data_IF_198987552779
#
_entry.id   IF_198987552779
#
_cell.length_a   1.000
_cell.length_b   1.000
_cell.length_c   1.000
_cell.angle_alpha   90.00
_cell.angle_beta   90.00
_cell.angle_gamma   90.00
#
_symmetry.space_group_name_H-M   'P 1'
#
loop_
_entity.id
_entity.type
_entity.pdbx_description
1 polymer ?
#
# COMPACT_ATOMS: atom_id res chain seq x y z
N UNK A 1 -23.75 12.72 4.67
CA UNK A 1 -23.57 11.75 4.73
C UNK A 1 -22.40 11.90 4.11
N UNK A 2 -21.10 11.84 5.24
CA UNK A 2 -19.89 11.60 5.09
C UNK A 2 -19.88 10.50 4.21
N UNK A 3 -19.52 10.21 2.84
CA UNK A 3 -19.26 9.27 1.67
C UNK A 3 -17.53 8.49 3.04
N UNK A 4 -17.62 7.15 2.58
CA UNK A 4 -16.60 6.62 3.68
C UNK A 4 -15.41 6.61 2.24
N UNK A 5 -14.40 7.60 2.67
CA UNK A 5 -13.58 8.10 1.57
C UNK A 5 -12.15 6.60 1.67
N UNK A 6 -12.46 5.65 2.29
CA UNK A 6 -11.77 4.63 2.28
C UNK A 6 -12.31 3.78 1.00
N UNK A 7 -13.32 3.57 1.14
CA UNK A 7 -14.34 2.70 0.67
C UNK A 7 -14.11 3.08 -1.63
N UNK A 8 -13.72 4.26 -1.93
CA UNK A 8 -13.61 4.88 -2.82
C UNK A 8 -11.94 4.58 -3.16
N UNK A 9 -11.44 4.52 -2.29
CA UNK A 9 -9.74 4.15 -2.88
C UNK A 9 -9.37 3.05 -3.57
N UNK A 10 -8.88 3.45 -5.08
CA UNK A 10 -8.13 1.87 -5.68
C UNK A 10 -7.11 1.51 -4.40
N UNK A 11 -7.39 0.15 -4.21
CA UNK A 11 -5.97 -0.76 -3.69
C UNK A 11 -4.49 -0.75 -4.55
N UNK A 12 -3.47 -0.91 -3.92
CA UNK A 12 -2.34 -0.17 -4.67
C UNK A 12 -0.89 -1.60 -3.90
N UNK A 13 -0.62 -2.10 -4.82
CA UNK A 13 0.43 -2.16 -4.01
C UNK A 13 1.55 -1.55 -4.15
N UNK A 14 1.76 -1.20 -2.77
CA UNK A 14 3.05 0.19 -2.40
C UNK A 14 4.10 -0.64 -1.58
N UNK A 15 5.23 -1.13 -2.00
CA UNK A 15 6.48 -1.24 -1.54
C UNK A 15 6.94 -0.91 -0.58
N UNK A 16 7.59 -1.31 0.39
CA UNK A 16 9.04 -1.10 1.57
C UNK A 16 9.57 0.73 0.95
N UNK A 17 9.85 1.50 2.22
CA UNK A 17 9.99 2.75 2.14
C UNK A 17 9.08 3.76 1.33
N UNK A 18 7.63 3.90 1.14
CA UNK A 18 7.14 4.64 0.18
C UNK A 18 6.46 5.61 0.92
N UNK A 19 5.71 6.51 1.46
CA UNK A 19 5.48 7.35 2.36
C UNK A 19 4.28 7.69 1.47
N UNK A 20 2.71 7.48 1.85
CA UNK A 20 1.81 8.01 0.77
C UNK A 20 1.40 9.33 1.47
N UNK A 21 1.85 10.38 0.58
CA UNK A 21 1.88 11.61 0.77
C UNK A 21 0.39 12.36 0.93
N UNK A 22 -0.74 11.78 -0.13
CA UNK A 22 -1.73 11.80 -0.40
C UNK A 22 -2.69 10.36 -1.45
N UNK A 23 -3.82 10.62 -0.80
CA UNK A 23 -4.60 9.55 -1.54
C UNK A 23 -5.42 9.72 -1.85
N UNK A 24 -5.93 9.89 -3.04
CA UNK A 24 -7.42 10.43 -3.43
C UNK A 24 -7.54 9.41 -4.77
N UNK A 25 -6.63 8.66 -4.86
CA UNK A 25 -6.69 7.93 -6.19
C UNK A 25 -8.13 6.92 -6.81
N UNK A 26 -9.58 7.15 -7.00
CA UNK A 26 -10.24 6.84 -7.24
C UNK A 26 -11.18 7.09 -8.84
N UNK A 27 -12.10 5.98 -9.38
CA UNK A 27 -12.57 6.17 -10.17
C UNK A 27 -13.43 7.42 -10.52
N UNK A 28 -13.88 8.54 -9.52
CA UNK A 28 -14.65 9.55 -9.64
C UNK A 28 -14.15 10.79 -10.63
N UNK A 29 -14.35 10.80 -11.72
CA UNK A 29 -13.73 12.17 -12.33
C UNK A 29 -14.39 13.44 -11.66
N UNK A 30 -13.52 14.43 -11.12
CA UNK A 30 -13.60 15.82 -10.99
C UNK A 30 -13.87 16.42 -11.40
N UNK A 31 -14.95 17.16 -11.44
CA UNK A 31 -14.91 18.68 -12.52
C UNK A 31 -13.96 19.84 -12.45
N UNK A 32 -12.68 19.78 -11.87
CA UNK A 32 -11.59 20.50 -11.40
C UNK A 32 -10.39 20.53 -12.79
N UNK A 33 -9.73 21.00 -13.48
CA UNK A 33 -9.43 20.88 -14.59
C UNK A 33 -8.03 20.61 -14.62
N UNK A 34 -7.29 20.18 -13.22
CA UNK A 34 -6.22 19.95 -12.42
C UNK A 34 -6.61 19.02 -11.56
N UNK A 35 -6.16 18.39 -10.95
CA UNK A 35 -5.88 17.49 -9.88
C UNK A 35 -5.01 16.37 -9.21
N UNK A 36 -4.55 16.53 -8.56
CA UNK A 36 -3.53 15.35 -7.56
C UNK A 36 -3.78 14.30 -7.34
N UNK A 37 -4.35 13.16 -7.88
CA UNK A 37 -4.92 12.06 -7.49
C UNK A 37 -3.96 11.50 -5.53
N UNK A 38 -2.73 11.29 -6.28
CA UNK A 38 -1.87 10.62 -5.67
C UNK A 38 -0.42 10.89 -5.88
N UNK A 39 0.21 11.33 -4.64
CA UNK A 39 1.43 11.62 -4.28
C UNK A 39 2.13 10.45 -2.94
N UNK A 40 3.23 9.92 -3.77
CA UNK A 40 4.06 8.86 -3.05
C UNK A 40 5.32 9.22 -2.97
N UNK A 41 6.82 9.19 -2.07
CA UNK A 41 7.58 9.83 -1.77
C UNK A 41 8.45 8.72 -1.53
N UNK A 42 9.62 8.29 -1.74
CA UNK A 42 10.89 7.69 -0.98
C UNK A 42 12.00 8.72 -0.57
N UNK A 43 12.19 8.95 0.35
CA UNK A 43 13.22 9.10 1.00
C UNK A 43 14.53 8.49 0.41
N UNK A 44 14.97 7.74 0.98
CA UNK A 44 15.50 6.60 0.61
C UNK A 44 16.56 7.12 -0.55
N UNK A 45 15.12 6.52 -1.44
CA UNK A 45 15.44 6.54 -3.00
C UNK A 45 15.63 7.72 -3.51
N UNK A 46 15.09 8.77 -2.88
CA UNK A 46 15.11 10.75 -3.24
C UNK A 46 14.00 10.72 -4.55
N UNK A 47 12.98 10.25 -4.33
CA UNK A 47 12.33 9.89 -5.57
C UNK A 47 10.53 10.21 -4.81
N UNK A 48 9.94 10.43 -6.03
CA UNK A 48 8.61 11.35 -5.91
C UNK A 48 7.43 10.36 -6.84
N UNK A 49 6.66 9.77 -6.84
CA UNK A 49 5.64 9.34 -7.86
C UNK A 49 4.00 10.30 -7.77
N UNK A 50 3.75 10.92 -8.58
CA UNK A 50 2.41 11.48 -8.74
C UNK A 50 1.57 10.51 -9.91
N UNK A 51 0.47 11.14 -9.31
CA UNK A 51 -0.26 11.02 -10.36
C UNK A 51 -1.68 11.87 -10.34
N UNK A 52 -1.33 12.59 -11.90
CA UNK A 52 -2.65 13.75 -11.96
C UNK A 52 -3.44 13.63 -12.97
N UNK A 53 -4.83 13.74 -12.56
CA UNK A 53 -5.74 13.66 -13.95
C UNK A 53 -5.81 15.69 -14.37
N UNK A 54 -5.82 15.87 -15.47
CA UNK A 54 -5.93 16.78 -16.16
C UNK A 54 -6.41 16.28 -17.49
N UNK A 55 -7.23 17.26 -18.36
CA UNK A 55 -7.22 16.84 -19.84
C UNK A 55 -8.03 15.50 -19.78
N UNK A 56 -8.74 15.06 -19.46
CA UNK A 56 -9.78 13.86 -19.39
C UNK A 56 -8.14 12.66 -19.19
N UNK A 57 -7.19 12.70 -19.27
CA UNK A 57 -6.21 11.73 -18.55
C UNK A 57 -5.57 11.63 -17.55
N UNK A 58 -5.17 10.42 -17.47
CA UNK A 58 -4.41 10.44 -16.14
C UNK A 58 -2.80 10.63 -16.41
N UNK A 59 -2.06 11.16 -15.58
CA UNK A 59 -0.68 11.47 -15.58
C UNK A 59 0.02 10.76 -14.50
N UNK A 60 1.07 10.01 -14.86
CA UNK A 60 2.28 9.48 -13.87
C UNK A 60 3.08 10.31 -14.28
N UNK A 61 3.82 11.09 -13.12
CA UNK A 61 4.99 11.19 -12.98
C UNK A 61 5.86 10.24 -12.02
N UNK A 62 7.24 10.43 -12.14
CA UNK A 62 8.16 9.91 -11.51
C UNK A 62 9.24 10.77 -11.62
N UNK A 63 9.41 11.92 -9.96
CA UNK A 63 10.50 12.82 -10.20
C UNK A 63 11.42 12.44 -9.06
N UNK A 64 12.22 13.25 -8.99
CA UNK A 64 13.51 13.41 -8.17
C UNK A 64 12.54 14.21 -6.81
N UNK A 65 12.69 13.76 -5.40
CA UNK A 65 12.22 14.56 -4.40
C UNK A 65 13.26 15.47 -4.04
N UNK A 66 14.71 15.71 -4.38
CA UNK A 66 15.16 17.41 -3.89
C UNK A 66 15.92 17.77 -4.97
N UNK A 67 15.49 17.14 -6.46
CA UNK A 67 15.57 18.30 -8.00
C UNK A 67 14.70 17.94 -8.93
N UNK A 68 14.05 19.36 -8.91
CA UNK A 68 13.12 18.74 -10.54
C UNK A 68 13.10 18.21 -11.31
N UNK A 69 13.72 17.49 -11.11
CA UNK A 69 14.49 16.43 -12.65
C UNK A 69 13.19 15.38 -12.81
N UNK A 70 12.49 15.24 -14.11
CA UNK A 70 11.40 14.32 -14.37
C UNK A 70 12.23 13.35 -14.65
N UNK A 71 11.64 12.03 -14.29
CA UNK A 71 12.37 10.78 -14.88
C UNK A 71 11.46 10.21 -16.17
N UNK A 72 10.15 10.05 -15.71
CA UNK A 72 9.13 9.95 -16.49
C UNK A 72 8.11 10.02 -16.61
N UNK A 73 7.59 10.31 -17.41
CA UNK A 73 6.14 11.23 -17.77
C UNK A 73 5.39 10.48 -18.88
N UNK A 74 3.95 9.54 -18.14
CA UNK A 74 2.98 9.02 -19.10
C UNK A 74 1.41 9.09 -18.90
N UNK A 75 0.62 9.32 -19.90
CA UNK A 75 -0.51 9.72 -19.78
C UNK A 75 -1.51 8.32 -20.18
N UNK A 76 -2.42 8.13 -19.56
CA UNK A 76 -3.35 7.19 -19.61
C UNK A 76 -4.68 7.53 -19.82
N UNK A 77 -5.59 6.92 -20.45
CA UNK A 77 -6.80 6.77 -20.42
C UNK A 77 -7.71 6.49 -19.46
N UNK A 78 -7.25 5.33 -19.07
CA UNK A 78 -7.82 3.72 -18.71
C UNK A 78 -7.18 4.00 -16.66
N UNK A 79 -8.13 3.70 -15.90
CA UNK A 79 -7.32 3.61 -14.96
C UNK A 79 -6.36 2.23 -14.98
N UNK A 80 -6.99 1.02 -15.25
CA UNK A 80 -6.39 -0.22 -14.99
C UNK A 80 -5.07 0.05 -15.94
N UNK A 81 -4.54 0.64 -16.93
CA UNK A 81 -3.60 0.84 -17.35
C UNK A 81 -2.44 1.66 -16.78
N UNK A 82 -2.91 2.57 -15.97
CA UNK A 82 -2.65 3.59 -15.00
C UNK A 82 -2.13 2.73 -13.82
N UNK A 83 -2.88 1.54 -13.46
CA UNK A 83 -2.20 1.31 -12.06
C UNK A 83 -1.34 0.07 -12.64
N UNK A 84 -1.25 -0.48 -13.36
CA UNK A 84 -0.88 -1.46 -13.75
C UNK A 84 0.86 -0.44 -14.09
N UNK A 85 1.01 0.66 -14.67
CA UNK A 85 2.25 1.38 -14.54
C UNK A 85 2.99 1.60 -13.68
N UNK A 86 1.49 1.79 -12.73
CA UNK A 86 1.48 2.72 -11.16
C UNK A 86 2.53 1.78 -10.39
N UNK A 87 2.31 0.73 -10.19
CA UNK A 87 2.87 -0.68 -9.51
C UNK A 87 3.98 -0.91 -9.91
N UNK A 88 3.99 -0.79 -11.21
CA UNK A 88 5.27 -1.08 -11.64
C UNK A 88 6.60 -0.10 -11.53
N UNK A 89 6.16 0.79 -11.49
CA UNK A 89 7.32 1.87 -10.83
C UNK A 89 7.70 2.32 -9.41
N UNK A 90 6.52 1.98 -8.71
CA UNK A 90 6.58 1.89 -6.99
C UNK A 90 7.64 1.04 -6.96
N UNK A 91 7.27 -0.18 -7.67
CA UNK A 91 8.47 -1.56 -7.47
C UNK A 91 9.74 -1.06 -8.00
N UNK A 92 10.00 -0.58 -9.60
CA UNK A 92 11.57 -0.37 -9.79
C UNK A 92 12.52 0.78 -9.46
N UNK A 93 11.01 1.88 -8.82
CA UNK A 93 12.23 2.64 -8.36
C UNK A 93 12.50 2.49 -6.54
N UNK A 94 11.27 2.11 -6.00
CA UNK A 94 11.75 1.19 -4.67
C UNK A 94 12.50 0.34 -4.13
N UNK A 95 13.00 -0.91 -5.33
CA UNK A 95 13.78 -1.44 -5.62
C UNK A 95 15.33 -1.14 -5.71
N UNK A 96 15.18 0.51 -5.95
CA UNK A 96 16.37 1.07 -6.50
C UNK A 96 17.12 1.43 -7.86
N UNK A 97 16.04 1.16 -8.96
CA UNK A 97 16.50 1.69 -9.79
C UNK A 97 15.52 3.42 -10.34
N UNK A 98 16.66 4.05 -10.58
CA UNK A 98 16.39 5.41 -10.62
C UNK A 98 16.53 6.24 -12.31
N UNK A 99 18.51 5.90 -11.92
CA UNK A 99 19.17 6.83 -13.13
C UNK A 99 19.29 5.56 -14.35
N UNK A 100 18.88 5.55 -15.77
CA UNK A 100 19.26 4.27 -16.49
C UNK A 100 18.02 3.12 -16.55
N UNK A 101 16.84 3.23 -16.00
CA UNK A 101 16.17 1.83 -15.44
C UNK A 101 16.58 0.66 -16.07
N UNK A 102 17.53 -0.01 -15.37
CA UNK A 102 17.70 -1.75 -15.73
C UNK A 102 16.55 -2.38 -15.09
N UNK A 103 15.90 -3.63 -15.52
CA UNK A 103 14.73 -4.18 -15.03
C UNK A 103 15.81 -4.88 -13.80
N UNK A 104 15.54 -4.72 -12.36
CA UNK A 104 15.85 -5.79 -11.07
C UNK A 104 14.91 -6.81 -11.85
N UNK A 105 13.94 -6.15 -11.96
CA UNK A 105 13.03 -8.16 -12.56
C UNK A 105 11.92 -7.83 -13.74
N UNK A 106 11.03 -8.53 -14.36
CA UNK A 106 10.22 -8.27 -15.08
C UNK A 106 9.02 -8.48 -14.32
N UNK A 107 8.85 -8.56 -13.34
CA UNK A 107 7.30 -8.98 -12.48
C UNK A 107 7.67 -7.92 -11.20
N UNK A 108 6.11 -7.13 -10.80
CA UNK A 108 5.88 -6.73 -9.42
C UNK A 108 5.73 -7.87 -9.04
N UNK A 109 6.74 -7.61 -7.54
CA UNK A 109 5.71 -8.74 -6.75
C UNK A 109 4.26 -9.53 -6.82
N UNK A 110 4.08 -10.07 -6.24
CA UNK A 110 2.92 -10.61 -6.26
C UNK A 110 1.84 -10.04 -4.37
N UNK A 111 2.49 -9.15 -4.01
CA UNK A 111 2.05 -8.06 -2.85
C UNK A 111 0.42 -8.16 -2.73
N UNK A 112 -0.24 -7.79 -1.73
CA UNK A 112 -1.24 -7.63 -1.33
C UNK A 112 -2.53 -6.04 -2.38
N UNK A 113 -2.72 -5.87 -2.59
CA UNK A 113 -3.12 -4.50 -3.04
C UNK A 113 -4.04 -3.60 -1.72
N UNK A 114 -3.64 -2.80 -0.98
CA UNK A 114 -4.30 -1.99 -0.33
C UNK A 114 -4.73 -0.65 -0.19
N UNK A 115 -5.48 0.10 0.48
CA UNK A 115 -6.12 1.06 0.57
C UNK A 115 -5.50 1.93 1.55
N UNK A 116 -4.35 2.22 1.43
CA UNK A 116 -3.80 3.17 2.67
C UNK A 116 -3.53 4.56 2.15
N UNK A 117 -4.60 5.24 3.24
CA UNK A 117 -4.72 6.48 3.46
C UNK A 117 -3.03 7.45 3.12
N UNK A 118 -3.35 8.55 3.04
CA UNK A 118 -2.43 9.19 3.36
C UNK A 118 -1.77 9.64 4.91
N UNK A 119 -0.47 9.86 4.95
CA UNK A 119 -0.08 9.95 6.40
C UNK A 119 0.58 8.81 7.33
N UNK A 120 0.33 7.55 5.97
CA UNK A 120 1.23 6.30 6.82
C UNK A 120 2.36 5.97 5.67
N UNK A 121 3.30 5.46 6.16
CA UNK A 121 4.62 4.97 5.23
C UNK A 121 4.45 3.58 5.70
N UNK A 122 5.02 2.75 4.14
CA UNK A 122 5.27 1.18 4.40
C UNK A 122 6.82 1.31 4.65
N UNK A 123 6.78 -0.24 5.63
CA UNK A 123 8.15 0.07 6.06
C UNK A 123 8.28 -1.78 6.14
N UNK A 124 7.56 -2.24 6.04
CA UNK A 124 7.70 -3.65 5.53
C UNK A 124 6.36 -4.14 4.86
N UNK A 125 7.01 -4.82 3.67
CA UNK A 125 5.81 -5.62 3.42
C UNK A 125 6.12 -7.27 2.52
N UNK A 126 5.67 -8.17 3.04
CA UNK A 126 5.85 -9.40 2.09
C UNK A 126 4.19 -10.32 2.10
N UNK A 127 3.54 -9.35 2.43
CA UNK A 127 2.10 -9.23 2.61
C UNK A 127 1.49 -10.12 0.68
N UNK A 128 0.90 -11.32 0.48
CA UNK A 128 0.99 -11.49 -0.70
C UNK A 128 -1.07 -11.83 -0.96
N UNK A 129 -1.09 -11.35 -1.88
CA UNK A 129 -2.34 -12.10 -2.52
C UNK A 129 -2.95 -13.39 -3.37
N UNK A 130 -2.65 -14.31 -1.38
CA UNK A 130 -2.64 -15.96 -1.62
C UNK A 130 -3.95 -16.33 -0.82
N UNK A 131 -4.65 -16.62 -1.31
CA UNK A 131 -6.12 -16.88 -0.32
C UNK A 131 -5.63 -18.43 0.22
N UNK A 132 -5.76 -18.21 1.54
CA UNK A 132 -5.39 -19.19 2.07
C UNK A 132 -6.00 -20.62 2.36
N UNK A 133 -7.58 -20.03 1.67
CA UNK A 133 -8.79 -20.95 1.57
C UNK A 133 -8.60 -21.65 0.34
N UNK A 134 -7.43 -21.67 -0.44
CA UNK A 134 -7.35 -22.31 -1.98
C UNK A 134 -6.00 -23.17 -1.71
N UNK A 135 -5.32 -23.40 -0.67
CA UNK A 135 -4.46 -23.96 -0.37
C UNK A 135 -4.60 -25.30 0.15
N UNK A 136 -3.77 -26.18 -0.14
CA UNK A 136 -3.88 -27.06 0.41
C UNK A 136 -2.99 -27.41 1.49
N UNK A 137 -3.00 -28.35 2.33
CA UNK A 137 -2.12 -28.18 3.82
C UNK A 137 -0.85 -28.62 3.70
N UNK A 138 -0.48 -28.81 2.76
CA UNK A 138 0.67 -29.26 1.79
C UNK A 138 1.19 -28.58 1.26
N UNK A 139 0.87 -27.45 0.55
CA UNK A 139 1.43 -26.70 -0.19
C UNK A 139 2.21 -25.30 0.20
N UNK A 140 3.78 -25.47 -0.54
CA UNK A 140 4.74 -24.75 -0.11
C UNK A 140 4.90 -23.41 0.23
N UNK A 141 3.15 -22.97 -0.61
CA UNK A 141 3.41 -21.66 0.27
C UNK A 141 2.65 -20.83 1.35
N UNK A 142 2.65 -21.71 2.27
CA UNK A 142 2.20 -21.79 3.37
C UNK A 142 3.97 -21.45 4.40
N UNK A 143 5.03 -22.05 4.01
CA UNK A 143 6.15 -21.54 4.01
C UNK A 143 6.69 -20.51 3.70
N UNK A 144 6.56 -19.95 2.80
CA UNK A 144 6.76 -18.40 2.22
C UNK A 144 5.87 -17.44 1.53
N UNK A 145 4.83 -17.65 2.59
CA UNK A 145 3.85 -16.37 1.67
C UNK A 145 3.02 -16.07 3.32
N UNK A 146 3.31 -16.86 4.27
CA UNK A 146 2.76 -16.85 5.90
C UNK A 146 3.37 -16.61 6.96
N UNK A 147 4.08 -16.21 7.26
CA UNK A 147 5.24 -15.66 8.57
C UNK A 147 5.14 -14.89 9.56
N UNK A 148 5.19 -14.61 10.32
CA UNK A 148 4.96 -13.87 11.51
C UNK A 148 4.96 -11.99 11.18
N UNK A 149 5.69 -12.09 10.08
CA UNK A 149 6.25 -10.55 9.51
C UNK A 149 5.36 -10.20 8.40
N UNK A 150 4.53 -10.11 8.16
CA UNK A 150 3.70 -9.84 6.77
C UNK A 150 3.60 -8.36 6.60
N UNK A 151 2.99 -7.53 7.51
CA UNK A 151 3.09 -5.94 7.10
C UNK A 151 3.33 -4.90 8.18
N UNK A 152 4.47 -4.18 7.86
CA UNK A 152 4.71 -3.02 9.31
C UNK A 152 4.18 -1.73 8.62
N UNK A 153 2.90 -0.76 8.62
CA UNK A 153 3.05 0.64 8.81
C UNK A 153 2.79 1.20 9.46
N UNK A 154 3.71 2.75 9.16
CA UNK A 154 3.42 3.23 10.59
C UNK A 154 2.73 4.83 10.07
N UNK A 155 2.36 5.90 10.85
CA UNK A 155 1.54 6.96 10.89
C UNK A 155 2.70 7.92 11.73
N UNK A 156 3.78 8.12 11.38
CA UNK A 156 4.71 8.86 12.17
C UNK A 156 3.99 10.14 12.84
N UNK A 157 2.74 11.17 12.20
CA UNK A 157 2.74 12.56 13.25
C UNK A 157 1.39 11.70 14.16
N UNK A 158 0.72 10.65 14.18
CA UNK A 158 -0.14 10.40 15.22
C UNK A 158 0.78 8.85 16.01
N UNK A 159 1.89 8.79 15.56
CA UNK A 159 2.51 7.70 16.12
C UNK A 159 2.07 6.17 16.40
N UNK A 160 1.56 5.96 15.35
CA UNK A 160 0.98 4.86 15.26
C UNK A 160 1.81 3.98 14.72
N UNK A 161 1.60 2.61 14.74
CA UNK A 161 2.35 1.35 14.06
C UNK A 161 1.16 0.36 13.67
N UNK A 162 0.76 -0.20 12.48
CA UNK A 162 -0.22 -1.53 12.14
C UNK A 162 0.81 -2.05 11.94
N UNK A 163 0.74 -3.54 12.61
CA UNK A 163 1.28 -4.71 12.24
C UNK A 163 0.57 -5.83 11.95
N UNK A 164 0.91 -6.76 11.15
CA UNK A 164 0.37 -7.66 10.63
C UNK A 164 1.29 -8.83 10.36
N UNK A 165 0.60 -9.86 11.24
CA UNK A 165 1.84 -11.07 10.54
C UNK A 165 0.42 -12.65 10.37
N UNK A 166 1.06 -13.71 10.32
CA UNK A 166 0.06 -14.94 10.20
C UNK A 166 0.91 -15.88 11.45
N UNK A 167 -0.33 -16.56 12.54
CA UNK A 167 0.06 -17.54 13.84
C UNK A 167 -0.85 -18.89 13.57
N UNK A 168 -0.05 -19.26 14.30
CA UNK A 168 1.68 -19.93 14.08
C UNK A 168 2.11 -19.57 12.40
N UNK A 169 3.28 -19.16 12.51
CA UNK A 169 4.15 -19.44 11.22
C UNK A 169 4.25 -20.56 10.11
N UNK A 170 3.55 -20.58 8.96
CA UNK A 170 3.42 -21.69 8.29
C UNK A 170 2.50 -22.68 8.42
N UNK A 171 1.37 -22.33 9.18
CA UNK A 171 0.87 -23.10 9.93
C UNK A 171 -0.66 -23.19 9.28
N UNK A 172 -0.80 -24.29 8.27
CA UNK A 172 -2.70 -24.17 7.58
C UNK A 172 -3.97 -23.68 8.30
N UNK A 173 -3.59 -24.18 9.73
CA UNK A 173 -4.45 -23.97 10.76
C UNK A 173 -4.54 -22.48 11.08
N UNK A 174 -3.53 -21.56 10.71
CA UNK A 174 -2.97 -20.24 11.72
C UNK A 174 -4.05 -19.06 10.95
N UNK A 175 -3.63 -18.11 11.62
CA UNK A 175 -4.15 -17.21 11.45
C UNK A 175 -3.73 -15.64 11.21
N UNK A 176 -4.42 -14.32 10.23
CA UNK A 176 -4.00 -13.59 10.47
C UNK A 176 -4.19 -12.58 11.99
N UNK A 177 -2.59 -12.26 12.71
CA UNK A 177 -3.06 -11.61 13.54
C UNK A 177 -2.28 -9.87 13.01
N UNK A 178 -3.70 -9.15 13.74
CA UNK A 178 -3.43 -7.87 13.17
C UNK A 178 -3.45 -6.89 14.68
N UNK A 179 -2.38 -6.09 14.91
CA UNK A 179 -2.16 -4.82 16.01
C UNK A 179 -1.73 -3.78 15.66
N UNK A 180 -2.46 -2.93 16.09
CA UNK A 180 -2.71 -1.16 16.22
C UNK A 180 -1.97 -1.14 17.04
N UNK A 181 -0.52 -0.52 17.27
CA UNK A 181 0.04 0.14 18.60
C UNK A 181 0.20 1.51 18.35
N UNK A 182 0.06 1.87 19.63
CA UNK A 182 0.51 3.51 19.55
C UNK A 182 1.37 4.01 20.73
N UNK A 183 2.59 4.88 20.32
CA UNK A 183 3.62 5.15 20.71
C UNK A 183 4.70 4.04 21.29
N UNK A 184 4.38 2.67 20.52
CA UNK A 184 5.30 1.41 20.81
C UNK A 184 4.77 1.15 22.13
N UNK A 185 3.49 1.55 22.56
CA UNK A 185 2.88 0.34 23.62
C UNK A 185 2.60 -0.92 23.10
N UNK A 186 3.53 -1.87 23.17
CA UNK A 186 3.22 -3.18 22.11
C UNK A 186 2.14 -3.98 23.22
N UNK A 187 2.37 -3.74 24.96
CA UNK A 187 1.81 -4.21 25.75
C UNK A 187 0.20 -4.09 25.85
N UNK A 188 -0.33 -2.64 25.32
CA UNK A 188 -1.45 -2.58 25.40
C UNK A 188 -2.31 -1.71 23.68
N UNK A 189 -1.98 -2.59 23.00
CA UNK A 189 -2.43 -2.62 21.45
C UNK A 189 -3.90 -1.43 21.58
N UNK A 190 -4.17 -0.48 20.86
CA UNK A 190 -5.35 0.25 20.50
C UNK A 190 -6.55 -1.30 19.75
N UNK A 191 -6.14 -2.03 18.77
CA UNK A 191 -6.61 -2.74 17.94
C UNK A 191 -5.95 -4.29 18.18
N UNK A 192 -6.45 -5.45 18.83
CA UNK A 192 -5.78 -6.33 18.74
C UNK A 192 -6.60 -7.72 18.07
N UNK A 193 -6.65 -8.37 16.82
CA UNK A 193 -7.77 -9.02 15.94
C UNK A 193 -7.22 -9.99 15.09
N UNK A 194 -7.79 -11.36 15.17
CA UNK A 194 -7.39 -12.33 14.67
C UNK A 194 -8.59 -12.91 13.46
N UNK A 195 -8.00 -13.06 12.58
CA UNK A 195 -8.88 -13.50 11.26
C UNK A 195 -8.31 -14.29 10.41
N UNK A 196 -8.96 -15.19 9.45
CA UNK A 196 -8.19 -16.48 9.22
C UNK A 196 -8.49 -15.97 7.68
N UNK A 197 -9.20 -15.37 6.82
CA UNK A 197 -9.80 -14.69 5.72
C UNK A 197 -8.89 -13.96 4.92
N UNK A 198 -8.19 -13.95 3.82
CA UNK A 198 -7.69 -12.40 3.29
C UNK A 198 -8.51 -11.12 3.32
N UNK A 199 -9.95 -11.67 2.71
CA UNK A 199 -11.59 -10.55 2.71
C UNK A 199 -11.50 -10.21 4.47
N UNK A 200 -11.71 -10.81 5.39
CA UNK A 200 -11.69 -10.52 6.70
C UNK A 200 -10.70 -9.40 7.10
N UNK A 201 -9.39 -9.85 6.13
CA UNK A 201 -7.62 -8.73 6.68
C UNK A 201 -8.35 -8.00 6.15
N UNK A 202 -8.55 -7.51 4.61
CA UNK A 202 -9.01 -6.11 3.96
C UNK A 202 -10.05 -5.73 4.78
N UNK A 203 -10.86 -6.05 5.31
CA UNK A 203 -12.31 -5.32 6.21
C UNK A 203 -11.70 -4.50 6.93
N UNK A 204 -10.83 -5.17 8.10
CA UNK A 204 -10.51 -4.50 9.29
C UNK A 204 -9.49 -4.07 8.88
N UNK A 205 -8.48 -4.05 8.21
CA UNK A 205 -7.36 -2.69 7.65
C UNK A 205 -8.32 -1.56 7.30
N UNK A 206 -9.22 -2.23 6.57
CA UNK A 206 -10.22 -0.89 6.22
C UNK A 206 -11.24 0.27 7.07
N UNK A 207 -11.16 -0.63 8.20
CA UNK A 207 -12.12 0.13 9.60
C UNK A 207 -11.00 0.46 10.08
N UNK A 208 -9.81 0.25 10.66
CA UNK A 208 -8.64 1.02 11.03
C UNK A 208 -8.17 2.23 10.67
N UNK A 209 -8.11 2.03 8.90
CA UNK A 209 -7.75 3.77 8.43
C UNK A 209 -8.81 4.35 8.48
N UNK A 210 -10.27 3.60 8.56
CA UNK A 210 -11.34 5.11 8.52
C UNK A 210 -11.21 5.21 9.94
N UNK A 211 -11.27 4.63 10.87
CA UNK A 211 -11.04 5.30 12.39
C UNK A 211 -10.00 6.39 12.60
N UNK A 212 -8.91 5.54 12.06
CA UNK A 212 -7.52 7.04 12.25
C UNK A 212 -8.03 8.08 11.46
N UNK A 213 -8.33 8.42 9.65
CA UNK A 213 -9.19 9.43 9.50
C UNK A 213 -9.55 10.47 9.78
N UNK A 214 -11.00 9.16 10.72
CA UNK A 214 -12.40 10.01 11.61
C UNK A 214 -11.00 10.78 12.99
N UNK A 215 -9.85 10.37 13.41
CA UNK A 215 -9.14 10.51 14.65
C UNK A 215 -9.74 10.54 15.71
N UNK A 216 -9.96 8.92 15.77
CA UNK A 216 -10.49 8.26 16.64
C UNK A 216 -9.82 7.20 17.58
N UNK A 217 -8.17 7.58 17.30
CA UNK A 217 -7.29 7.02 17.52
C UNK A 217 -6.24 7.86 18.83
#
# INVERSE_FOLDING_TARGET
MDRDQISQLQPLKICNGWSVVQNNLNSEKRMEEKYELLKLQNEKRNAVIKVIFQNDQYHLIVAGLKKDKIYKEDSFNEMEQLLEELEYQIWTVGSGVLEGLQQLSQHVPNFLRLKIPAGWTVDYITLKDTDPKTLEENDDAWLFDFNQDLLQISHKTKNLLLDVGWYPEGDPTGSYGIELIKNEDWENPLEDIMCTELKELLKQLDLIFMKEMKNEF
#
